data_IF_504033976860
#
_entry.id   IF_504033976860
#
_cell.length_a   1.000
_cell.length_b   1.000
_cell.length_c   1.000
_cell.angle_alpha   90.00
_cell.angle_beta   90.00
_cell.angle_gamma   90.00
#
_symmetry.space_group_name_H-M   'P 1'
#
loop_
_entity.id
_entity.type
_entity.pdbx_description
1 polymer ?
#
# COMPACT_ATOMS: atom_id res chain seq x y z
N UNK A 1 -14.82 -34.87 16.21
CA UNK A 1 -15.19 -33.91 15.54
C UNK A 1 -14.35 -33.05 14.85
N UNK A 2 -13.66 -32.78 13.46
CA UNK A 2 -13.14 -31.29 13.89
C UNK A 2 -13.56 -29.94 14.09
N UNK A 3 -13.66 -29.48 15.04
CA UNK A 3 -14.45 -28.04 15.42
C UNK A 3 -13.71 -27.08 14.37
N UNK A 4 -14.28 -26.21 13.72
CA UNK A 4 -13.84 -24.92 13.34
C UNK A 4 -14.83 -23.27 13.74
N UNK A 5 -14.11 -22.61 13.42
CA UNK A 5 -14.58 -21.33 13.78
C UNK A 5 -16.29 -20.96 13.14
N UNK A 6 -16.20 -21.38 11.62
CA UNK A 6 -17.33 -21.26 10.99
C UNK A 6 -18.65 -22.78 11.32
N UNK A 7 -17.94 -23.73 12.27
CA UNK A 7 -18.79 -24.45 12.61
C UNK A 7 -19.28 -23.91 13.90
N UNK A 8 -18.62 -23.09 14.83
CA UNK A 8 -19.28 -22.68 16.12
C UNK A 8 -20.08 -21.08 15.76
N UNK A 9 -20.15 -20.63 14.80
CA UNK A 9 -20.79 -19.43 14.04
C UNK A 9 -22.01 -20.40 13.72
N UNK A 10 -22.07 -21.63 12.83
CA UNK A 10 -23.25 -21.94 12.29
C UNK A 10 -24.32 -22.38 13.71
N UNK A 11 -23.80 -22.87 14.79
CA UNK A 11 -24.34 -23.66 15.60
C UNK A 11 -24.92 -22.28 16.50
N UNK A 12 -24.00 -21.07 16.44
CA UNK A 12 -24.44 -19.77 17.24
C UNK A 12 -25.85 -19.23 16.46
N UNK A 13 -25.89 -19.24 15.18
CA UNK A 13 -26.80 -18.89 14.65
C UNK A 13 -28.31 -19.48 14.21
N UNK A 14 -27.69 -20.92 14.73
CA UNK A 14 -28.77 -22.17 15.05
C UNK A 14 -29.52 -22.26 16.14
N UNK A 15 -28.93 -21.31 17.19
CA UNK A 15 -29.68 -21.09 18.73
C UNK A 15 -29.10 -22.52 19.37
N UNK A 16 -28.45 -23.57 18.96
CA UNK A 16 -27.67 -24.29 19.23
C UNK A 16 -27.06 -24.09 20.59
N UNK A 17 -25.78 -22.93 20.56
CA UNK A 17 -25.04 -22.62 21.50
C UNK A 17 -25.11 -21.03 21.44
N UNK A 18 -25.30 -20.47 23.02
CA UNK A 18 -25.70 -19.19 23.04
C UNK A 18 -24.49 -18.38 22.63
N UNK A 19 -24.25 -17.06 22.73
CA UNK A 19 -23.04 -16.09 22.56
C UNK A 19 -22.27 -15.91 23.55
N UNK A 20 -22.48 -16.67 24.83
CA UNK A 20 -21.08 -16.12 25.59
C UNK A 20 -20.58 -17.56 25.47
N UNK A 21 -20.92 -18.48 25.05
CA UNK A 21 -19.95 -20.20 24.96
C UNK A 21 -19.36 -19.89 23.37
N UNK A 22 -20.33 -19.67 22.36
CA UNK A 22 -19.36 -19.28 20.82
C UNK A 22 -18.40 -18.19 20.82
N UNK A 23 -17.97 -17.27 21.86
CA UNK A 23 -17.34 -16.79 22.12
C UNK A 23 -15.92 -17.11 22.60
N UNK A 24 -16.18 -18.21 23.80
CA UNK A 24 -15.14 -18.94 24.75
C UNK A 24 -14.50 -19.51 23.48
N UNK A 25 -15.43 -20.07 23.27
CA UNK A 25 -15.10 -21.16 21.70
C UNK A 25 -13.96 -20.55 20.66
N UNK A 26 -14.09 -19.64 20.22
CA UNK A 26 -13.29 -18.63 19.30
C UNK A 26 -12.27 -17.99 19.81
N UNK A 27 -12.04 -17.61 21.08
CA UNK A 27 -11.28 -16.78 21.59
C UNK A 27 -9.75 -18.62 21.39
N UNK A 28 -10.48 -19.52 22.43
CA UNK A 28 -9.70 -20.65 22.37
C UNK A 28 -9.02 -20.90 20.84
N UNK A 29 -9.89 -20.80 20.03
CA UNK A 29 -9.67 -20.85 19.20
C UNK A 29 -8.25 -20.13 18.60
N UNK A 30 -8.07 -18.55 18.84
CA UNK A 30 -7.27 -17.82 18.73
C UNK A 30 -5.97 -17.67 19.70
N UNK A 31 -6.35 -18.24 20.51
CA UNK A 31 -5.08 -18.33 21.48
C UNK A 31 -4.11 -19.69 21.39
N UNK A 32 -4.77 -20.80 21.02
CA UNK A 32 -4.40 -22.42 20.73
C UNK A 32 -4.12 -22.59 19.90
N UNK A 33 -4.68 -22.09 18.63
CA UNK A 33 -4.46 -22.99 17.71
C UNK A 33 -3.41 -22.61 17.19
N UNK A 34 -2.43 -23.13 16.33
CA UNK A 34 -0.90 -23.02 15.26
C UNK A 34 -1.47 -22.75 13.71
N UNK A 35 -2.82 -23.24 13.59
CA UNK A 35 -3.01 -22.75 12.11
C UNK A 35 -3.77 -21.48 12.10
N UNK A 36 -2.81 -20.57 11.14
CA UNK A 36 -2.77 -19.13 11.00
C UNK A 36 -4.45 -19.17 9.99
N UNK A 37 -5.05 -19.91 9.52
CA UNK A 37 -6.55 -19.70 8.97
C UNK A 37 -7.53 -20.16 10.04
N UNK A 38 -7.64 -20.67 10.59
CA UNK A 38 -8.06 -20.81 11.77
C UNK A 38 -8.32 -20.08 13.17
N UNK A 39 -7.44 -18.98 13.36
CA UNK A 39 -7.40 -18.02 14.29
C UNK A 39 -7.34 -17.09 13.49
N UNK A 40 -7.07 -16.88 11.95
CA UNK A 40 -8.17 -15.61 11.40
C UNK A 40 -9.97 -15.52 11.21
N UNK A 41 -10.17 -17.02 10.76
CA UNK A 41 -11.30 -17.02 10.37
C UNK A 41 -12.68 -16.81 12.53
N UNK A 42 -11.36 -17.28 13.27
CA UNK A 42 -11.94 -16.96 14.75
C UNK A 42 -11.79 -15.54 15.16
N UNK A 43 -10.75 -14.82 14.51
CA UNK A 43 -10.78 -12.85 14.77
C UNK A 43 -12.03 -13.03 13.84
N UNK A 44 -12.25 -12.78 13.05
CA UNK A 44 -13.57 -12.11 11.80
C UNK A 44 -14.90 -12.66 12.13
N UNK A 45 -15.06 -13.81 13.06
CA UNK A 45 -16.29 -14.17 13.64
C UNK A 45 -16.81 -13.77 14.92
N UNK A 46 -15.52 -12.97 15.78
CA UNK A 46 -15.89 -12.95 16.88
C UNK A 46 -16.35 -11.37 16.61
N UNK A 47 -16.03 -10.62 15.45
CA UNK A 47 -16.70 -9.31 15.05
C UNK A 47 -17.62 -9.25 15.06
N UNK A 48 -18.29 -10.24 14.10
CA UNK A 48 -19.67 -10.32 14.26
C UNK A 48 -20.62 -11.14 15.11
N UNK A 49 -20.42 -11.63 16.11
CA UNK A 49 -20.82 -12.08 17.10
C UNK A 49 -21.15 -10.86 18.07
N UNK A 50 -20.10 -9.79 18.09
CA UNK A 50 -20.22 -8.54 18.66
C UNK A 50 -20.24 -8.57 20.17
N UNK A 51 -19.58 -9.44 21.15
CA UNK A 51 -18.91 -9.11 22.38
C UNK A 51 -17.67 -8.56 22.28
N UNK A 52 -17.88 -7.17 22.24
CA UNK A 52 -16.99 -6.30 22.76
C UNK A 52 -16.59 -5.99 24.43
N UNK A 53 -15.38 -6.32 24.91
CA UNK A 53 -15.28 -6.22 26.30
C UNK A 53 -13.49 -6.42 26.37
N UNK A 54 -13.19 -5.50 27.74
CA UNK A 54 -12.11 -5.50 27.97
C UNK A 54 -10.96 -6.57 27.71
N UNK A 55 -11.40 -8.03 28.10
CA UNK A 55 -11.28 -9.47 27.78
C UNK A 55 -10.84 -9.55 26.39
N UNK A 56 -11.63 -9.38 25.76
CA UNK A 56 -11.62 -8.86 24.19
C UNK A 56 -10.37 -8.52 23.41
N UNK A 57 -10.53 -7.06 23.88
CA UNK A 57 -9.17 -6.18 23.57
C UNK A 57 -7.79 -6.65 24.11
N UNK A 58 -7.67 -6.97 25.51
CA UNK A 58 -6.73 -7.65 25.65
C UNK A 58 -6.41 -8.82 24.94
N UNK A 59 -7.13 -9.37 24.40
CA UNK A 59 -6.62 -10.65 23.71
C UNK A 59 -6.16 -10.17 22.43
N UNK A 60 -6.66 -8.97 21.72
CA UNK A 60 -6.28 -8.64 20.17
C UNK A 60 -5.59 -7.76 20.42
N UNK A 61 -4.93 -6.88 21.46
CA UNK A 61 -3.42 -6.28 21.78
C UNK A 61 -2.52 -6.73 22.08
N UNK A 62 -2.60 -8.30 23.01
CA UNK A 62 -1.83 -9.43 22.85
C UNK A 62 -1.37 -10.11 21.68
N UNK A 63 -2.14 -10.15 20.66
CA UNK A 63 -1.88 -10.43 19.21
C UNK A 63 -1.30 -9.60 18.35
N UNK A 64 -2.06 -8.15 18.73
CA UNK A 64 -0.83 -7.29 17.86
C UNK A 64 0.77 -7.04 18.31
N UNK A 65 0.49 -7.24 19.65
CA UNK A 65 1.64 -7.13 20.04
C UNK A 65 2.69 -8.12 19.66
N UNK A 66 2.70 -9.16 20.10
CA UNK A 66 3.73 -10.44 19.76
C UNK A 66 3.10 -11.52 18.63
N UNK A 67 2.06 -11.44 18.37
CA UNK A 67 2.16 -12.75 17.34
C UNK A 67 3.07 -12.78 16.26
N UNK A 68 3.79 -13.49 15.86
CA UNK A 68 4.44 -13.71 15.27
C UNK A 68 4.23 -13.72 13.45
N UNK A 69 2.80 -14.01 12.70
CA UNK A 69 2.32 -13.98 11.91
C UNK A 69 2.15 -12.29 11.51
N UNK A 70 2.23 -11.33 10.61
CA UNK A 70 1.65 -10.10 10.36
C UNK A 70 0.39 -10.54 9.50
N UNK A 71 0.00 -11.15 8.92
CA UNK A 71 -1.87 -11.45 8.41
C UNK A 71 -2.39 -11.79 9.57
N UNK A 72 -1.90 -12.06 10.56
CA UNK A 72 -2.90 -12.47 11.78
C UNK A 72 -2.72 -11.01 12.83
N UNK A 73 -1.79 -10.53 13.00
CA UNK A 73 -1.71 -8.94 13.39
C UNK A 73 -2.51 -7.82 13.05
N UNK A 74 -2.46 -8.18 11.71
CA UNK A 74 -3.58 -7.03 10.47
C UNK A 74 -4.65 -6.82 11.24
N UNK A 75 -5.55 -8.80 11.36
CA UNK A 75 -6.92 -8.99 10.92
C UNK A 75 -7.16 -8.56 12.62
N UNK A 76 -6.07 -8.62 13.60
CA UNK A 76 -6.76 -8.23 14.79
C UNK A 76 -6.41 -6.89 14.95
N UNK A 77 -5.86 -6.02 14.19
CA UNK A 77 -5.34 -4.48 14.06
C UNK A 77 -6.93 -4.24 13.17
N UNK A 78 -7.31 -4.25 12.36
CA UNK A 78 -8.77 -3.98 11.63
C UNK A 78 -9.58 -4.43 12.43
N UNK A 79 -9.48 -5.30 12.90
CA UNK A 79 -10.94 -5.37 14.52
C UNK A 79 -10.85 -4.22 15.85
N UNK A 80 -9.39 -3.77 15.89
CA UNK A 80 -9.08 -2.68 17.14
C UNK A 80 -9.58 -1.63 16.45
N UNK A 81 -8.97 -1.38 15.43
CA UNK A 81 -9.64 0.19 14.51
C UNK A 81 -11.11 0.43 14.26
N UNK A 82 -12.05 -0.70 14.36
CA UNK A 82 -13.59 -0.61 13.94
C UNK A 82 -14.24 -0.65 15.52
N UNK A 83 -13.54 -1.63 16.50
CA UNK A 83 -14.26 -1.57 17.72
C UNK A 83 -13.98 -1.07 19.05
N UNK A 84 -12.96 -0.85 18.85
CA UNK A 84 -11.56 -0.02 19.98
C UNK A 84 -10.44 1.10 19.69
N UNK A 85 -10.96 1.74 18.75
CA UNK A 85 -10.08 2.78 18.05
C UNK A 85 -9.41 3.63 19.55
N UNK A 86 -9.82 3.84 20.64
CA UNK A 86 -9.43 5.11 21.23
C UNK A 86 -8.36 4.66 21.64
N UNK A 87 -9.14 3.34 22.61
CA UNK A 87 -8.30 2.32 23.68
C UNK A 87 -7.07 1.85 22.51
N UNK A 88 -6.81 1.75 21.41
CA UNK A 88 -5.78 1.35 20.89
C UNK A 88 -4.12 2.17 20.70
N UNK A 89 -4.27 3.65 20.75
CA UNK A 89 -3.32 4.61 20.78
C UNK A 89 -2.19 4.21 21.38
N UNK A 90 -2.46 3.09 23.01
CA UNK A 90 -1.30 3.04 23.62
C UNK A 90 -0.64 1.75 22.81
N UNK A 91 -1.29 0.34 22.54
CA UNK A 91 -0.59 -0.59 21.82
C UNK A 91 -0.17 0.03 20.37
N UNK A 92 -1.01 0.82 19.95
CA UNK A 92 -0.31 1.25 18.36
C UNK A 92 1.15 1.91 18.58
N UNK A 93 1.26 2.76 19.40
CA UNK A 93 2.51 3.16 20.15
C UNK A 93 3.70 2.81 19.91
N UNK A 94 3.47 1.77 20.70
CA UNK A 94 4.50 0.51 20.84
C UNK A 94 4.45 -0.09 19.52
N UNK A 95 3.91 -0.43 19.00
CA UNK A 95 3.71 -1.51 17.50
C UNK A 95 4.23 -0.78 16.50
N UNK A 96 4.03 0.58 16.46
CA UNK A 96 4.65 0.85 14.81
C UNK A 96 5.92 1.21 15.18
N UNK A 97 6.48 0.96 16.45
CA UNK A 97 8.47 1.05 16.25
C UNK A 97 9.30 -0.40 16.32
N UNK A 98 8.15 -1.78 16.02
CA UNK A 98 8.65 -2.97 16.15
C UNK A 98 8.11 -3.70 15.10
N UNK A 99 7.31 -2.98 14.63
CA UNK A 99 6.63 -3.79 13.24
C UNK A 99 7.32 -3.45 12.06
N UNK A 100 7.47 -4.98 10.92
CA UNK A 100 8.07 -4.92 10.34
C UNK A 100 7.43 -5.18 9.03
N UNK A 101 5.88 -5.95 8.78
CA UNK A 101 5.37 -6.22 7.92
C UNK A 101 4.51 -4.78 7.24
N UNK A 102 4.55 -5.16 6.15
CA UNK A 102 4.02 -3.75 4.80
C UNK A 102 2.88 -3.25 5.74
N UNK A 103 1.38 -4.33 5.73
CA UNK A 103 0.16 -4.34 5.57
C UNK A 103 0.17 -3.44 6.54
N UNK A 104 0.39 -4.29 7.95
CA UNK A 104 0.25 -3.63 9.30
C UNK A 104 0.40 -2.05 9.16
N UNK A 105 2.21 -1.54 8.91
CA UNK A 105 2.49 -0.79 9.03
C UNK A 105 1.06 0.69 8.45
N UNK A 106 1.28 0.39 7.38
CA UNK A 106 -0.18 0.73 6.51
C UNK A 106 -1.32 1.03 7.10
N UNK A 107 -1.82 -0.14 8.22
CA UNK A 107 -3.10 0.00 8.77
C UNK A 107 -3.00 0.68 10.19
N UNK A 108 -1.35 0.63 10.57
CA UNK A 108 -1.11 1.35 12.54
C UNK A 108 -1.51 2.60 11.57
N UNK A 109 -0.66 3.31 10.70
CA UNK A 109 -0.86 4.63 10.25
C UNK A 109 -1.93 5.02 9.96
N UNK A 110 -3.00 4.51 9.00
CA UNK A 110 -4.22 4.48 8.76
C UNK A 110 -5.00 5.33 10.34
N UNK A 111 -4.77 3.85 11.45
CA UNK A 111 -5.33 3.95 12.64
C UNK A 111 -5.66 5.31 13.30
N UNK A 112 -3.74 5.55 13.41
CA UNK A 112 -3.34 6.91 14.18
C UNK A 112 -4.26 7.95 13.31
N UNK A 113 -3.97 7.98 12.26
CA UNK A 113 -5.04 8.92 11.49
C UNK A 113 -6.34 8.98 11.88
N UNK A 114 -7.07 8.14 11.56
CA UNK A 114 -8.57 8.01 12.20
C UNK A 114 -8.76 8.42 13.42
N UNK A 115 -8.25 8.26 14.66
CA UNK A 115 -7.88 8.32 16.47
C UNK A 115 -8.42 9.86 16.02
N UNK A 116 -7.73 10.74 15.35
CA UNK A 116 -7.50 12.14 15.35
C UNK A 116 -7.57 12.62 16.25
N UNK A 117 -6.68 12.18 17.27
CA UNK A 117 -6.64 12.88 18.75
C UNK A 117 -5.30 13.63 18.79
N UNK A 118 -4.50 14.54 19.31
CA UNK A 118 -3.37 15.14 19.72
C UNK A 118 -1.98 13.95 19.96
N UNK A 119 -2.16 13.34 21.11
CA UNK A 119 -1.52 12.00 21.07
C UNK A 119 -1.47 11.02 20.00
N UNK A 120 -2.08 11.08 19.31
CA UNK A 120 -1.76 10.74 17.69
C UNK A 120 -1.07 11.60 16.59
N UNK A 121 -1.73 12.39 16.75
CA UNK A 121 -0.53 13.53 15.88
C UNK A 121 0.87 13.68 16.35
N UNK A 122 1.01 13.51 17.63
CA UNK A 122 2.50 13.45 17.93
C UNK A 122 3.25 12.26 17.74
N UNK A 123 2.62 11.01 17.80
CA UNK A 123 3.13 9.61 17.05
C UNK A 123 3.42 9.67 15.59
N UNK A 124 2.45 10.21 14.82
CA UNK A 124 2.55 10.17 13.52
C UNK A 124 4.41 11.30 13.42
N UNK A 125 4.03 12.36 13.91
CA UNK A 125 4.88 14.03 13.78
C UNK A 125 6.31 12.89 14.03
N UNK A 126 6.25 12.28 15.31
CA UNK A 126 7.62 11.77 15.70
C UNK A 126 8.34 11.09 14.48
N UNK A 127 7.49 9.84 14.29
CA UNK A 127 7.59 8.88 13.40
C UNK A 127 8.43 9.65 12.41
N UNK A 128 7.53 10.70 11.46
CA UNK A 128 8.06 11.33 10.50
C UNK A 128 9.45 12.19 10.96
N UNK A 129 9.98 12.74 11.52
CA UNK A 129 11.05 12.67 12.31
C UNK A 129 12.06 11.97 12.56
N UNK A 130 12.05 10.40 12.38
CA UNK A 130 12.47 9.48 12.75
C UNK A 130 13.44 8.82 11.41
N UNK A 131 12.49 9.53 10.36
CA UNK A 131 12.95 9.32 8.65
C UNK A 131 14.29 9.96 7.93
N UNK A 132 14.46 11.00 9.14
CA UNK A 132 15.80 12.07 8.88
C UNK A 132 16.74 11.00 9.75
N UNK A 133 16.77 10.11 10.45
CA UNK A 133 18.03 9.54 11.38
C UNK A 133 18.19 7.93 10.04
N UNK A 134 17.01 7.61 9.43
CA UNK A 134 17.85 6.71 8.59
C UNK A 134 17.88 6.66 7.46
N UNK A 135 19.49 6.21 7.20
CA UNK A 135 20.32 6.39 6.23
C UNK A 135 19.91 5.28 5.13
N UNK A 136 19.26 4.35 5.03
CA UNK A 136 18.77 3.59 3.42
C UNK A 136 17.53 3.31 3.64
N UNK A 137 16.73 2.84 2.66
CA UNK A 137 15.51 2.65 2.52
C UNK A 137 15.45 1.43 2.03
N UNK A 138 16.89 0.81 1.65
CA UNK A 138 17.02 -0.96 1.73
C UNK A 138 18.57 -0.43 1.74
N UNK A 139 19.19 -1.78 2.77
CA UNK A 139 20.47 -1.37 3.34
C UNK A 139 21.07 -2.77 1.84
N UNK A 140 20.38 -3.82 1.71
CA UNK A 140 21.37 -4.74 1.09
C UNK A 140 21.69 -4.21 -0.37
N UNK A 141 20.83 -3.29 -0.71
CA UNK A 141 20.45 -2.87 -2.57
C UNK A 141 21.39 -1.54 -2.51
N UNK A 142 22.00 -1.05 -1.38
CA UNK A 142 22.64 0.29 -0.79
C UNK A 142 21.34 1.59 -1.52
N UNK A 143 20.48 1.96 -1.66
CA UNK A 143 19.58 2.60 -1.60
C UNK A 143 19.18 3.44 -0.63
N UNK A 144 19.92 4.70 -0.61
CA UNK A 144 19.60 5.57 0.61
C UNK A 144 18.52 6.57 0.63
N UNK A 145 18.11 7.16 1.82
CA UNK A 145 16.90 8.06 1.92
C UNK A 145 17.51 9.16 1.52
N UNK A 146 18.25 9.75 0.89
CA UNK A 146 18.49 10.96 0.64
C UNK A 146 17.24 12.14 0.31
N UNK A 147 16.26 11.65 -0.27
CA UNK A 147 15.44 12.22 -0.78
C UNK A 147 14.37 12.86 -0.03
N UNK A 148 13.98 11.82 0.64
CA UNK A 148 13.01 12.13 1.92
C UNK A 148 13.93 12.84 3.15
N UNK A 149 14.97 12.41 3.35
CA UNK A 149 15.88 13.57 4.12
C UNK A 149 15.69 14.82 3.57
N UNK A 150 15.83 15.41 3.33
CA UNK A 150 15.98 16.77 2.18
C UNK A 150 15.09 17.34 2.54
N UNK A 151 13.60 16.23 1.85
CA UNK A 151 12.54 17.55 1.74
C UNK A 151 11.86 17.49 3.78
N UNK A 152 11.99 16.35 4.37
CA UNK A 152 10.98 16.95 5.64
C UNK A 152 12.47 17.73 6.31
N UNK A 153 13.38 17.63 6.43
CA UNK A 153 14.08 18.41 7.06
C UNK A 153 13.98 20.09 6.50
N UNK A 154 13.35 20.22 5.39
CA UNK A 154 12.95 21.24 4.57
C UNK A 154 11.68 21.44 5.38
N UNK A 155 10.75 21.27 5.42
CA UNK A 155 9.04 21.11 5.86
C UNK A 155 9.21 21.38 6.84
N UNK A 156 10.21 20.54 8.13
CA UNK A 156 10.30 21.06 9.76
C UNK A 156 10.85 22.36 10.41
N UNK A 157 11.44 22.55 9.20
CA UNK A 157 12.58 23.92 8.98
C UNK A 157 11.02 25.65 8.94
N UNK A 158 10.54 24.63 7.94
CA UNK A 158 9.48 26.24 7.44
C UNK A 158 7.91 25.33 8.19
N UNK A 159 7.71 24.96 8.40
CA UNK A 159 6.51 24.64 9.01
C UNK A 159 6.10 24.23 10.71
N UNK A 160 5.70 24.50 11.47
CA UNK A 160 6.02 24.30 13.21
C UNK A 160 4.90 23.02 13.50
N UNK A 161 5.19 22.34 14.52
CA UNK A 161 4.51 21.44 14.80
C UNK A 161 3.03 21.32 14.45
N UNK A 162 2.13 23.09 15.44
CA UNK A 162 0.82 23.26 15.26
C UNK A 162 -0.16 22.95 13.93
N UNK A 163 0.67 23.19 12.96
CA UNK A 163 0.77 23.30 11.79
C UNK A 163 0.41 21.86 10.85
N UNK A 164 1.03 20.96 11.10
CA UNK A 164 0.87 19.68 10.49
C UNK A 164 -0.20 18.48 11.03
N UNK A 165 -0.93 18.80 9.55
CA UNK A 165 -2.39 17.20 10.13
C UNK A 165 -2.16 15.99 10.25
N UNK A 166 -2.79 15.38 10.64
CA UNK A 166 -2.67 13.66 10.62
C UNK A 166 -2.62 13.20 9.47
N UNK A 167 -3.36 13.64 8.44
CA UNK A 167 -3.57 13.48 6.82
C UNK A 167 -2.08 13.85 6.35
N UNK A 168 -0.86 15.09 6.55
CA UNK A 168 -0.26 15.44 5.76
C UNK A 168 0.89 14.45 6.44
N UNK A 169 1.11 14.12 7.88
CA UNK A 169 2.01 13.50 8.78
C UNK A 169 1.70 11.61 8.21
N UNK A 170 0.65 11.24 7.69
CA UNK A 170 0.14 10.01 7.62
C UNK A 170 0.65 9.49 6.17
N UNK A 171 0.48 10.14 5.19
CA UNK A 171 0.86 10.17 3.89
C UNK A 171 2.34 10.58 3.25
N UNK A 172 2.95 11.21 3.94
CA UNK A 172 4.16 11.15 4.25
C UNK A 172 4.88 9.74 5.07
N UNK A 173 4.66 9.38 5.92
CA UNK A 173 4.95 7.37 6.58
C UNK A 173 4.74 6.94 5.43
N UNK A 174 3.01 6.94 4.90
CA UNK A 174 2.33 6.30 3.91
C UNK A 174 3.42 5.83 2.78
N UNK A 175 4.00 6.80 1.99
CA UNK A 175 4.73 6.97 0.77
C UNK A 175 6.07 6.68 1.08
N UNK A 176 6.57 6.80 2.75
CA UNK A 176 8.56 6.77 2.74
C UNK A 176 8.10 4.74 2.95
N UNK A 177 7.71 4.39 3.62
CA UNK A 177 7.38 2.80 3.98
C UNK A 177 6.72 2.40 2.62
N UNK A 178 5.89 2.62 1.42
CA UNK A 178 5.63 1.85 0.36
C UNK A 178 7.08 2.40 -0.53
N UNK A 179 8.10 3.17 -0.37
CA UNK A 179 9.39 3.33 -1.27
C UNK A 179 9.99 2.31 -0.96
N UNK A 180 10.55 2.35 0.36
CA UNK A 180 11.15 1.55 1.32
C UNK A 180 10.78 0.14 0.86
N UNK A 181 9.06 -0.55 1.15
CA UNK A 181 8.87 -1.54 0.65
C UNK A 181 9.09 -2.14 -1.05
N UNK A 182 9.08 -1.11 -1.84
CA UNK A 182 9.15 -1.55 -3.64
C UNK A 182 11.07 -1.50 -3.54
N UNK A 183 11.48 -0.22 -2.64
CA UNK A 183 13.49 -1.12 -3.13
C UNK A 183 13.76 -2.50 -2.75
N UNK A 184 12.30 -3.23 -1.73
CA UNK A 184 12.67 -4.89 -1.04
C UNK A 184 12.51 -5.54 -2.74
N UNK A 185 11.77 -5.42 -3.39
CA UNK A 185 10.88 -5.93 -4.32
C UNK A 185 11.70 -5.74 -5.82
N UNK A 186 11.82 -4.58 -6.17
CA UNK A 186 12.42 -4.25 -6.91
C UNK A 186 13.82 -3.65 -7.45
N UNK A 187 14.05 -4.29 -8.66
CA UNK A 187 15.59 -3.43 -8.86
C UNK A 187 15.83 -2.19 -8.78
N UNK A 188 14.81 -1.81 -9.68
CA UNK A 188 14.49 -0.55 -10.10
C UNK A 188 13.26 0.30 -9.54
N UNK A 189 13.86 1.27 -8.81
CA UNK A 189 12.85 2.06 -8.20
C UNK A 189 13.16 3.66 -7.75
N UNK A 190 12.86 4.25 -8.72
CA UNK A 190 12.75 5.88 -8.77
C UNK A 190 11.81 6.52 -8.48
N UNK A 191 12.19 7.45 -8.11
CA UNK A 191 10.76 8.58 -7.43
C UNK A 191 11.01 9.73 -7.06
N UNK A 192 10.44 10.72 -7.56
CA UNK A 192 10.67 12.32 -6.91
C UNK A 192 9.50 12.68 -5.84
N UNK A 193 9.78 13.41 -4.44
CA UNK A 193 9.12 14.03 -4.02
C UNK A 193 9.03 15.17 -3.76
N UNK A 194 7.59 16.28 -4.21
CA UNK A 194 7.56 17.42 -4.02
C UNK A 194 8.25 17.96 -2.82
N UNK A 195 8.63 19.04 -3.15
CA UNK A 195 9.65 19.57 -1.76
C UNK A 195 8.71 20.26 -0.83
N UNK A 196 7.20 20.71 -1.35
CA UNK A 196 6.51 21.44 -0.38
C UNK A 196 5.17 21.26 0.22
N UNK A 197 5.48 19.94 0.24
CA UNK A 197 4.20 19.02 0.69
C UNK A 197 5.14 17.80 1.29
N UNK A 198 5.93 17.15 1.23
CA UNK A 198 6.73 16.16 1.28
C UNK A 198 6.13 14.75 0.74
N UNK A 199 5.23 14.96 -0.33
CA UNK A 199 4.52 13.71 -1.33
C UNK A 199 4.98 13.16 -2.38
N UNK A 200 5.05 12.23 -2.92
CA UNK A 200 5.30 11.43 -3.63
C UNK A 200 4.78 12.32 -5.21
N UNK A 201 5.49 12.60 -6.13
CA UNK A 201 4.85 13.20 -7.45
C UNK A 201 5.31 12.56 -8.16
N UNK A 202 6.44 11.67 -8.53
CA UNK A 202 6.53 10.79 -9.77
C UNK A 202 7.27 9.33 -9.00
N UNK A 203 6.64 8.13 -9.68
CA UNK A 203 7.75 6.99 -9.51
C UNK A 203 7.83 6.55 -10.85
N UNK A 204 8.67 6.24 -11.15
CA UNK A 204 8.92 5.11 -12.19
C UNK A 204 9.60 3.34 -11.61
N UNK A 205 9.04 2.68 -12.41
CA UNK A 205 9.31 1.28 -12.34
C UNK A 205 9.44 0.71 -13.49
N UNK A 206 9.82 1.37 -14.42
CA UNK A 206 10.29 0.87 -16.00
C UNK A 206 11.59 -0.30 -15.83
N UNK A 207 11.39 -0.99 -16.56
CA UNK A 207 12.75 -1.81 -17.13
C UNK A 207 13.47 -1.69 -17.73
N UNK A 208 14.73 -0.94 -17.63
CA UNK A 208 15.89 -0.23 -17.82
C UNK A 208 16.91 -0.74 -18.35
N UNK A 209 16.77 -2.35 -18.74
CA UNK A 209 17.87 -3.33 -19.65
C UNK A 209 17.46 -2.96 -21.07
N UNK A 210 18.14 -1.94 -21.66
CA UNK A 210 17.27 -1.85 -23.22
C UNK A 210 18.60 -2.60 -23.92
N UNK A 211 19.58 -3.43 -23.29
CA UNK A 211 20.26 -4.48 -23.41
C UNK A 211 20.57 -5.69 -22.99
N UNK A 212 20.24 -6.97 -22.60
CA UNK A 212 20.39 -7.51 -22.42
C UNK A 212 22.29 -8.58 -22.61
N UNK A 213 23.40 -7.59 -21.76
CA UNK A 213 24.35 -7.78 -22.02
C UNK A 213 24.86 -9.13 -21.42
N UNK A 214 25.32 -10.07 -21.92
CA UNK A 214 25.78 -11.02 -21.60
C UNK A 214 26.38 -10.95 -20.02
N UNK A 215 25.77 -11.74 -19.11
CA UNK A 215 26.40 -11.49 -17.38
C UNK A 215 25.64 -10.65 -16.82
N UNK A 216 24.44 -10.03 -17.00
CA UNK A 216 23.51 -9.40 -16.76
C UNK A 216 22.93 -10.29 -15.44
N UNK A 217 23.10 -10.13 -14.07
CA UNK A 217 22.71 -11.30 -13.00
C UNK A 217 21.32 -11.32 -12.94
N UNK A 218 21.10 -12.63 -12.80
CA UNK A 218 19.06 -12.62 -12.77
C UNK A 218 18.69 -11.58 -11.20
N UNK A 219 17.93 -11.21 -11.92
CA UNK A 219 17.39 -10.21 -10.92
C UNK A 219 17.46 -8.53 -10.99
N UNK A 220 17.79 -8.18 -12.27
CA UNK A 220 17.56 -6.52 -12.41
C UNK A 220 16.57 -6.11 -13.19
N UNK A 221 15.97 -7.01 -13.27
CA UNK A 221 14.45 -6.60 -14.20
C UNK A 221 13.26 -6.41 -13.31
N UNK A 222 12.72 -5.12 -13.29
CA UNK A 222 11.20 -5.49 -12.67
C UNK A 222 10.56 -6.16 -13.05
N UNK A 223 10.18 -6.81 -14.42
CA UNK A 223 9.42 -7.94 -14.60
C UNK A 223 7.45 -7.39 -14.22
N UNK A 224 7.06 -6.55 -14.14
CA UNK A 224 5.96 -6.68 -13.52
C UNK A 224 4.69 -7.02 -14.07
N UNK A 225 4.13 -8.13 -14.09
CA UNK A 225 3.37 -8.36 -14.97
C UNK A 225 1.36 -8.01 -14.75
N UNK A 226 1.63 -7.54 -13.09
CA UNK A 226 0.67 -6.95 -12.85
C UNK A 226 0.72 -5.74 -11.82
N UNK A 227 -0.36 -4.70 -12.28
CA UNK A 227 -0.34 -3.78 -11.22
C UNK A 227 -0.55 -4.15 -9.86
N UNK A 228 -1.18 -5.03 -9.54
CA UNK A 228 -1.53 -5.30 -8.70
C UNK A 228 -0.37 -6.20 -7.46
N UNK A 229 0.71 -6.88 -8.61
CA UNK A 229 2.09 -6.88 -7.92
C UNK A 229 3.01 -5.64 -6.96
N UNK A 230 2.33 -4.30 -7.44
CA UNK A 230 3.04 -2.92 -7.10
C UNK A 230 2.51 -2.74 -5.43
N UNK A 231 2.56 -3.42 -4.75
CA UNK A 231 2.22 -3.48 -3.35
C UNK A 231 2.03 -2.21 -2.76
N UNK A 232 1.08 -1.59 -2.23
CA UNK A 232 1.05 -0.54 -1.64
C UNK A 232 0.70 1.12 -2.78
N UNK A 233 0.83 0.68 -4.27
CA UNK A 233 0.51 1.59 -5.66
C UNK A 233 -0.77 2.50 -5.23
N UNK A 234 -1.73 1.96 -5.25
CA UNK A 234 -3.22 2.50 -4.51
C UNK A 234 -3.10 3.67 -3.24
N UNK A 235 -2.00 3.24 -2.39
CA UNK A 235 -2.27 4.51 -1.05
C UNK A 235 -1.02 5.68 -2.07
N UNK A 236 -0.50 5.84 -3.14
CA UNK A 236 0.02 6.90 -3.33
C UNK A 236 -0.58 7.77 -4.49
N UNK A 237 -1.80 8.50 -3.41
CA UNK A 237 -2.77 9.20 -4.10
C UNK A 237 -2.60 10.74 -4.56
N UNK A 238 -1.08 10.86 -4.32
CA UNK A 238 -0.54 12.24 -5.00
C UNK A 238 0.66 11.92 -5.85
N UNK A 239 0.10 10.87 -6.34
CA UNK A 239 1.15 10.44 -7.90
C UNK A 239 0.45 10.66 -9.06
N UNK A 240 1.45 12.17 -9.16
CA UNK A 240 1.22 12.45 -10.69
C UNK A 240 1.55 11.89 -12.22
N UNK A 241 2.79 11.30 -11.71
CA UNK A 241 3.36 10.87 -13.23
C UNK A 241 3.68 9.43 -12.54
N UNK A 242 3.40 8.34 -13.41
CA UNK A 242 3.90 6.65 -13.13
C UNK A 242 4.31 6.44 -14.90
N UNK A 243 5.60 5.67 -14.37
CA UNK A 243 6.64 5.18 -15.72
C UNK A 243 6.43 3.55 -15.19
N UNK A 244 6.29 2.49 -16.24
CA UNK A 244 6.12 1.51 -15.88
C UNK A 244 6.26 0.72 -17.58
N UNK A 245 7.34 1.28 -18.20
CA UNK A 245 8.02 0.83 -19.55
C UNK A 245 8.62 -0.02 -19.46
N UNK A 246 8.69 -0.95 -20.82
CA UNK A 246 9.77 -2.07 -20.77
C UNK A 246 9.37 -3.39 -19.76
N UNK A 247 7.63 -3.25 -18.44
CA UNK A 247 7.40 -4.83 -18.07
C UNK A 247 6.46 -5.53 -18.95
N UNK A 248 5.66 -6.07 -18.02
CA UNK A 248 4.81 -7.37 -18.82
C UNK A 248 3.01 -7.04 -18.31
N UNK A 249 3.16 -6.11 -18.19
CA UNK A 249 1.67 -5.82 -17.97
C UNK A 249 0.78 -5.59 -18.95
N UNK A 250 -0.42 -6.31 -18.59
CA UNK A 250 -1.39 -6.77 -20.00
C UNK A 250 -2.84 -5.80 -19.26
N UNK A 251 -3.21 -6.06 -17.98
CA UNK A 251 -4.28 -5.35 -17.44
C UNK A 251 -3.44 -4.06 -16.54
N UNK A 252 -4.36 -2.92 -16.87
CA UNK A 252 -4.04 -1.78 -15.57
C UNK A 252 -4.87 -1.50 -14.75
N UNK A 253 -6.08 -1.80 -14.87
CA UNK A 253 -7.50 -1.40 -13.76
C UNK A 253 -7.28 -0.77 -12.48
N UNK A 254 -5.94 -1.28 -11.94
CA UNK A 254 -6.16 -1.14 -11.05
C UNK A 254 -5.54 0.09 -10.57
N UNK A 255 -4.49 1.12 -11.69
CA UNK A 255 -4.27 2.44 -12.20
C UNK A 255 -5.30 3.20 -11.82
N UNK A 256 -6.93 3.19 -11.72
CA UNK A 256 -7.85 4.06 -11.44
C UNK A 256 -8.06 4.46 -10.29
N UNK A 257 -7.17 3.79 -9.53
CA UNK A 257 -7.28 4.19 -7.88
C UNK A 257 -6.46 5.67 -7.62
N UNK A 258 -5.37 5.99 -8.67
CA UNK A 258 -4.79 6.79 -8.49
C UNK A 258 -5.28 8.17 -9.28
N UNK A 259 -6.13 8.95 -8.78
CA UNK A 259 -7.12 9.88 -9.44
C UNK A 259 -6.22 11.49 -9.96
N UNK A 260 -5.18 11.74 -8.95
CA UNK A 260 -3.95 12.58 -9.35
C UNK A 260 -3.32 12.30 -10.88
N UNK A 261 -3.11 11.22 -11.05
CA UNK A 261 -2.55 10.81 -12.30
C UNK A 261 -2.67 11.75 -13.63
N UNK A 262 -1.31 11.92 -13.92
CA UNK A 262 -1.49 13.17 -15.09
C UNK A 262 -0.51 12.73 -16.26
N UNK A 263 0.50 11.37 -16.27
CA UNK A 263 1.22 11.09 -17.18
C UNK A 263 1.14 9.55 -16.68
N UNK A 264 0.79 9.23 -17.80
CA UNK A 264 0.99 7.49 -17.81
C UNK A 264 1.88 7.05 -19.02
N UNK A 265 2.70 6.79 -18.56
CA UNK A 265 4.12 5.71 -19.59
C UNK A 265 3.91 4.21 -19.08
N UNK A 266 3.65 3.69 -20.40
CA UNK A 266 3.44 2.19 -20.40
C UNK A 266 3.85 1.55 -21.53
N UNK A 267 5.27 1.96 -22.24
CA UNK A 267 5.75 1.63 -23.66
C UNK A 267 6.53 0.49 -23.41
N UNK A 268 5.96 -0.70 -24.34
CA UNK A 268 6.43 -1.89 -24.29
C UNK A 268 6.09 -2.53 -23.22
N UNK A 269 4.91 -3.19 -23.13
CA UNK A 269 4.30 -4.27 -22.62
C UNK A 269 3.21 -4.59 -23.36
N UNK A 270 2.43 -5.69 -22.55
CA UNK A 270 1.57 -6.80 -23.07
C UNK A 270 0.01 -6.23 -23.19
N UNK A 271 -0.39 -5.19 -22.96
CA UNK A 271 -1.46 -4.61 -23.32
C UNK A 271 -2.18 -4.83 -24.58
N UNK A 272 -3.50 -6.06 -24.60
CA UNK A 272 -4.06 -6.15 -25.41
C UNK A 272 -5.14 -6.07 -25.56
N UNK A 273 -5.93 -6.05 -24.38
CA UNK A 273 -7.63 -5.99 -24.15
C UNK A 273 -8.02 -4.64 -24.32
N UNK A 274 -8.72 -4.73 -25.46
CA UNK A 274 -10.10 -3.36 -25.11
C UNK A 274 -10.57 -2.22 -23.73
N UNK A 275 -10.60 -3.96 -23.04
CA UNK A 275 -11.49 -2.95 -21.55
C UNK A 275 -10.68 -2.23 -20.80
N UNK A 276 -8.91 -2.25 -21.52
CA UNK A 276 -8.31 -1.36 -20.64
C UNK A 276 -8.27 0.28 -21.01
N UNK A 277 -8.80 0.26 -22.22
CA UNK A 277 -9.22 1.77 -22.68
C UNK A 277 -10.66 2.52 -21.56
N UNK A 278 -11.69 1.33 -21.46
CA UNK A 278 -12.12 2.10 -20.39
C UNK A 278 -11.55 2.50 -18.75
N UNK A 279 -10.54 1.75 -18.47
CA UNK A 279 -9.74 2.47 -17.40
C UNK A 279 -9.18 3.72 -17.48
N UNK A 280 -8.21 3.66 -18.83
CA UNK A 280 -7.73 5.20 -18.90
C UNK A 280 -9.19 5.92 -19.05
N UNK A 281 -9.98 6.12 -19.22
CA UNK A 281 -11.05 7.04 -19.65
C UNK A 281 -11.66 7.55 -17.91
N UNK A 282 -11.08 6.33 -16.93
CA UNK A 282 -11.68 6.78 -15.44
C UNK A 282 -10.67 7.48 -15.03
N UNK A 283 -9.44 7.58 -15.84
CA UNK A 283 -8.35 9.19 -15.19
C UNK A 283 -8.49 10.33 -15.18
N UNK A 284 -9.06 10.97 -14.60
CA UNK A 284 -9.66 12.54 -14.81
C UNK A 284 -8.85 13.42 -15.07
N UNK A 285 -7.83 13.34 -14.70
CA UNK A 285 -6.30 14.40 -14.91
C UNK A 285 -5.39 13.80 -15.52
N UNK A 286 -5.73 12.88 -16.47
CA UNK A 286 -4.55 12.44 -17.51
C UNK A 286 -4.51 13.20 -18.56
N UNK A 287 -3.15 13.58 -19.13
CA UNK A 287 -2.70 14.64 -19.95
C UNK A 287 -1.98 14.02 -20.30
N UNK A 288 -0.82 13.04 -20.40
CA UNK A 288 -0.02 12.24 -21.70
C UNK A 288 -0.35 10.91 -20.82
N UNK A 289 -0.26 10.18 -22.22
CA UNK A 289 -0.53 8.84 -22.29
C UNK A 289 0.62 8.39 -23.21
N UNK A 290 1.33 7.19 -22.99
CA UNK A 290 2.32 6.64 -24.08
C UNK A 290 1.79 5.39 -23.87
N UNK A 291 1.22 4.46 -25.15
CA UNK A 291 0.97 3.26 -25.09
C UNK A 291 1.83 2.58 -26.17
N UNK A 292 2.87 3.16 -26.74
CA UNK A 292 4.03 2.54 -27.85
C UNK A 292 4.23 1.10 -27.84
N UNK A 293 4.53 0.44 -28.81
CA UNK A 293 5.11 -1.15 -28.46
C UNK A 293 3.59 -1.64 -27.46
N UNK A 294 2.74 -1.40 -27.77
CA UNK A 294 1.39 -2.09 -26.75
C UNK A 294 1.01 -3.13 -27.92
N UNK A 295 -0.12 -4.13 -27.76
CA UNK A 295 -0.49 -5.19 -28.97
C UNK A 295 -1.85 -4.30 -29.02
N UNK A 296 -2.10 -3.09 -27.99
CA UNK A 296 -3.82 -2.87 -27.86
C UNK A 296 -3.41 -1.60 -28.94
N UNK A 297 -2.52 -1.07 -29.32
CA UNK A 297 -2.11 0.26 -30.65
C UNK A 297 -2.62 -0.51 -31.74
N UNK A 298 -2.64 -1.46 -32.39
CA UNK A 298 -3.34 -2.29 -33.45
C UNK A 298 -4.67 -1.74 -33.67
N UNK A 299 -5.34 -1.40 -32.33
CA UNK A 299 -6.90 -1.72 -32.52
C UNK A 299 -7.79 -0.29 -32.45
N UNK A 300 -6.54 0.59 -31.84
CA UNK A 300 -7.37 1.86 -31.42
C UNK A 300 -6.76 3.01 -32.27
N UNK A 301 -7.39 4.16 -31.98
CA UNK A 301 -6.67 5.29 -32.65
C UNK A 301 -7.13 6.77 -31.87
N UNK A 302 -6.45 7.69 -31.72
CA UNK A 302 -6.29 8.66 -31.21
C UNK A 302 -7.23 9.22 -30.26
N UNK A 303 -8.49 9.47 -31.79
CA UNK A 303 -9.66 10.17 -31.42
C UNK A 303 -10.96 9.39 -30.68
N UNK A 304 -10.51 8.49 -30.32
CA UNK A 304 -10.70 7.79 -29.09
C UNK A 304 -10.84 8.05 -27.73
N UNK A 305 -9.61 8.97 -27.65
CA UNK A 305 -9.53 10.01 -26.30
C UNK A 305 -9.96 11.29 -26.19
N UNK A 306 -10.32 11.95 -25.37
CA UNK A 306 -10.28 13.59 -24.89
C UNK A 306 -9.33 13.67 -25.59
N UNK A 307 -9.88 15.01 -26.71
CA UNK A 307 -8.75 16.21 -26.85
C UNK A 307 -7.10 16.51 -26.62
N UNK A 308 -8.09 16.99 -25.50
CA UNK A 308 -6.90 17.38 -24.31
C UNK A 308 -5.47 16.36 -23.93
N UNK A 309 -6.02 15.12 -24.22
CA UNK A 309 -4.76 14.15 -23.77
C UNK A 309 -4.32 14.59 -25.14
N UNK A 310 -2.82 14.01 -24.74
CA UNK A 310 -1.57 13.56 -25.18
C UNK A 310 -1.21 12.30 -25.57
N UNK A 311 -1.97 11.12 -26.32
CA UNK A 311 -1.55 9.85 -26.71
C UNK A 311 -0.80 9.77 -27.56
N UNK A 312 0.55 9.07 -27.35
CA UNK A 312 1.24 8.29 -27.73
C UNK A 312 0.83 6.82 -28.36
N UNK A 313 0.42 6.20 -29.85
CA UNK A 313 0.03 5.03 -30.29
C UNK A 313 1.54 4.57 -31.05
N UNK A 314 2.51 5.28 -32.10
CA UNK A 314 3.53 4.65 -32.79
C UNK A 314 4.69 5.39 -32.34
N UNK A 315 5.59 5.03 -32.56
CA UNK A 315 6.95 5.67 -33.05
C UNK A 315 7.20 6.85 -33.58
N UNK A 316 6.91 8.18 -33.21
CA UNK A 316 6.97 9.70 -33.68
C UNK A 316 8.92 9.52 -34.21
N UNK A 317 9.18 8.65 -34.64
CA UNK A 317 10.52 8.86 -35.45
C UNK A 317 9.98 10.18 -36.56
N UNK A 318 10.79 11.29 -35.95
CA UNK A 318 11.12 12.29 -36.56
C UNK A 318 12.61 11.81 -36.94
N UNK A 319 12.28 11.55 -38.04
CA UNK A 319 13.14 11.56 -39.24
C UNK A 319 13.89 12.90 -39.15
N UNK A 320 15.37 13.01 -38.41
CA UNK A 320 15.94 13.97 -38.60
C UNK A 320 16.50 14.49 -40.17
N UNK A 321 15.75 14.98 -41.06
CA UNK A 321 16.57 14.79 -42.37
C UNK A 321 17.43 15.50 -42.62
#
# INVERSE_FOLDING_TARGET
>A
MNLSPRKIYEQYERNEINKSIAFDHLISFVENSENEHIRQGAIEILDRIGIFSNKLFGILENILISDSNGKIRNVALKFLERRFLTESITPLKWVINHEKDYECLITIIKSLKKVNSEESKLILFNETKKIMKIKYLNKEKRVENKKFKKVIKKLLKTKKYEFFTHNELSLILINFITIANLTKHYPNVFYEINPENGLLSELDLSDYLEYEVKGTPFGWKNNIKSISEIIGLKYLKNLKKIDLSNNQIENIQELVSLGNLSHLILINNKICELENLEYIKKLPNLKYLDLRNNKIVKKIHSNEFNPSLRVLLKDTNIKIK
#
